data_IF_450440079412
#
_entry.id   IF_450440079412
#
_cell.length_a   1.000
_cell.length_b   1.000
_cell.length_c   1.000
_cell.angle_alpha   90.00
_cell.angle_beta   90.00
_cell.angle_gamma   90.00
#
_symmetry.space_group_name_H-M   'P 1'
#
loop_
_entity.id
_entity.type
_entity.pdbx_description
1 polymer ?
#
# COMPACT_ATOMS: atom_id res chain seq x y z
N UNK A 1 2.28 -4.04 3.30
CA UNK A 1 3.07 -3.41 2.18
C UNK A 1 3.14 -4.57 0.72
N UNK A 2 2.93 -5.31 1.36
CA UNK A 2 2.90 -6.61 0.13
C UNK A 2 1.82 -6.57 -0.52
N UNK A 3 0.49 -6.42 -0.24
CA UNK A 3 -0.53 -6.08 -0.82
C UNK A 3 -0.67 -4.95 -1.65
N UNK A 4 0.10 -3.62 -1.54
CA UNK A 4 0.14 -2.56 -2.03
C UNK A 4 1.17 -2.86 -3.45
N UNK A 5 2.47 -3.58 -2.93
CA UNK A 5 3.00 -3.91 -4.60
C UNK A 5 2.73 -5.14 -5.40
N UNK A 6 1.57 -5.83 -4.25
CA UNK A 6 1.09 -7.43 -5.38
C UNK A 6 -0.05 -6.32 -5.95
N UNK A 7 -0.82 -5.31 -5.91
CA UNK A 7 -1.69 -4.29 -6.54
C UNK A 7 -0.98 -3.73 -8.12
N UNK A 8 0.29 -3.03 -7.22
CA UNK A 8 1.34 -2.32 -8.45
C UNK A 8 1.29 -3.11 -9.60
N UNK A 9 1.61 -4.55 -8.98
CA UNK A 9 2.44 -5.76 -10.05
C UNK A 9 1.05 -6.34 -10.67
N UNK A 10 -0.18 -6.43 -9.91
CA UNK A 10 -1.33 -6.88 -10.81
C UNK A 10 -1.68 -6.06 -12.39
N UNK A 11 -1.52 -4.51 -11.92
CA UNK A 11 -1.71 -2.82 -13.15
C UNK A 11 -0.19 -3.74 -14.14
N UNK A 12 0.87 -4.57 -13.82
CA UNK A 12 2.01 -4.61 -14.10
C UNK A 12 1.51 -6.17 -15.03
N UNK A 13 0.42 -6.88 -15.11
CA UNK A 13 -0.07 -7.79 -15.11
C UNK A 13 -0.57 -7.77 -16.79
N UNK A 14 -1.06 -6.77 -17.41
CA UNK A 14 -1.56 -6.03 -18.56
C UNK A 14 0.00 -5.86 -19.26
N UNK A 15 0.48 -5.83 -18.61
CA UNK A 15 2.14 -5.84 -19.63
C UNK A 15 2.84 -7.11 -19.79
N UNK A 16 2.37 -8.62 -19.35
CA UNK A 16 2.61 -9.30 -20.33
C UNK A 16 4.55 -10.00 -20.09
N UNK A 17 5.06 -9.54 -18.88
CA UNK A 17 6.38 -9.66 -19.25
C UNK A 17 6.91 -10.04 -18.17
N UNK A 18 6.91 -11.74 -17.80
CA UNK A 18 6.82 -12.36 -16.66
C UNK A 18 8.48 -12.30 -16.59
N UNK A 19 9.27 -11.77 -17.26
CA UNK A 19 10.52 -11.88 -17.34
C UNK A 19 10.94 -10.21 -15.67
N UNK A 20 10.31 -9.46 -16.20
CA UNK A 20 10.57 -7.88 -15.37
C UNK A 20 9.61 -8.15 -14.45
N UNK A 21 8.94 -9.14 -14.12
CA UNK A 21 8.11 -9.35 -12.97
C UNK A 21 9.56 -9.97 -11.87
N UNK A 22 9.64 -11.05 -12.30
CA UNK A 22 10.51 -11.78 -11.72
C UNK A 22 11.83 -11.33 -10.85
N UNK A 23 12.29 -10.51 -12.44
CA UNK A 23 13.27 -9.37 -11.81
C UNK A 23 13.21 -8.32 -11.09
N UNK A 24 12.16 -7.41 -11.22
CA UNK A 24 11.90 -6.70 -9.72
C UNK A 24 11.64 -7.25 -8.90
N UNK A 25 11.07 -8.25 -8.71
CA UNK A 25 10.50 -8.85 -7.54
C UNK A 25 12.07 -9.48 -6.84
N UNK A 26 12.84 -9.92 -7.21
CA UNK A 26 14.10 -10.43 -6.81
C UNK A 26 14.83 -9.11 -6.53
N UNK A 27 14.94 -8.25 -7.12
CA UNK A 27 16.21 -6.66 -6.93
C UNK A 27 15.35 -6.11 -5.97
N UNK A 28 14.08 -5.56 -5.50
CA UNK A 28 13.44 -5.23 -4.68
C UNK A 28 13.64 -6.02 -3.15
N UNK A 29 13.61 -7.68 -3.19
CA UNK A 29 14.15 -8.04 -1.94
C UNK A 29 15.75 -8.04 -1.56
N UNK A 30 16.40 -8.30 -2.58
CA UNK A 30 18.09 -7.43 -2.50
C UNK A 30 18.10 -6.63 -1.57
N UNK A 31 17.42 -5.55 -2.34
CA UNK A 31 17.61 -3.99 -1.97
C UNK A 31 16.95 -4.28 -0.33
N UNK A 32 16.33 -4.57 -0.10
CA UNK A 32 14.89 -4.69 0.61
C UNK A 32 15.82 -5.58 2.17
N UNK A 33 16.98 -6.20 1.88
CA UNK A 33 17.91 -7.30 2.67
C UNK A 33 18.70 -6.52 3.10
N UNK A 34 19.35 -5.46 2.14
CA UNK A 34 20.44 -4.51 2.26
C UNK A 34 20.12 -3.13 3.70
N UNK A 35 18.74 -2.80 3.22
CA UNK A 35 18.11 -1.53 3.71
C UNK A 35 17.90 -1.55 5.35
N UNK A 36 17.89 -2.92 5.87
CA UNK A 36 17.05 -3.36 7.13
C UNK A 36 16.12 -2.27 7.44
N UNK A 37 15.57 -1.49 6.91
CA UNK A 37 14.80 -0.82 7.30
C UNK A 37 13.12 -0.74 7.00
N UNK A 38 11.95 -0.34 7.97
CA UNK A 38 10.84 -0.95 8.31
C UNK A 38 9.73 -0.20 7.79
N UNK A 39 10.01 0.71 6.63
CA UNK A 39 8.95 1.32 5.93
C UNK A 39 9.26 2.45 4.79
N UNK A 40 9.25 3.29 3.90
CA UNK A 40 9.35 4.30 3.37
C UNK A 40 10.56 4.82 2.50
N UNK A 41 10.76 3.33 2.38
CA UNK A 41 12.04 3.25 0.36
C UNK A 41 12.06 3.48 -0.90
N UNK A 42 10.96 3.32 -1.62
CA UNK A 42 10.58 3.29 -2.44
C UNK A 42 11.31 4.49 -3.25
N UNK A 43 11.46 5.57 -3.26
CA UNK A 43 12.56 6.46 -3.57
C UNK A 43 13.79 6.27 -3.61
N UNK A 44 14.10 5.37 -2.69
CA UNK A 44 16.23 5.10 -2.75
C UNK A 44 15.88 3.66 -3.89
N UNK A 45 14.73 3.21 -3.89
CA UNK A 45 14.75 1.71 -4.62
C UNK A 45 14.95 2.51 -5.81
N UNK A 46 14.26 3.43 -6.20
CA UNK A 46 13.78 4.21 -7.77
C UNK A 46 15.01 4.80 -7.57
N UNK A 47 15.86 5.65 -7.29
CA UNK A 47 17.14 5.89 -7.62
C UNK A 47 18.53 4.87 -7.73
N UNK A 48 17.95 3.80 -6.91
CA UNK A 48 19.41 2.77 -7.08
C UNK A 48 18.89 2.26 -8.92
N UNK A 49 17.38 2.18 -9.08
CA UNK A 49 17.31 1.41 -10.37
C UNK A 49 17.65 2.50 -11.43
N UNK A 50 17.45 3.89 -11.63
CA UNK A 50 17.92 4.85 -12.19
C UNK A 50 19.32 4.67 -12.43
N UNK A 51 20.42 4.91 -11.36
CA UNK A 51 21.90 4.34 -11.66
C UNK A 51 22.63 3.03 -12.03
N UNK A 52 21.73 2.06 -12.30
CA UNK A 52 21.93 0.55 -12.38
C UNK A 52 22.28 0.69 -13.64
N UNK A 53 23.05 -0.31 -13.90
CA UNK A 53 23.30 -0.59 -15.47
C UNK A 53 22.88 -1.42 -16.34
N UNK A 54 22.53 -1.97 -17.48
CA UNK A 54 22.07 -2.82 -18.33
C UNK A 54 22.54 -4.50 -17.62
N UNK A 55 21.43 -5.16 -17.49
CA UNK A 55 21.98 -6.82 -16.95
C UNK A 55 21.05 -7.68 -18.28
N UNK A 56 21.74 -9.07 -18.33
CA UNK A 56 21.11 -9.76 -18.72
C UNK A 56 20.92 -10.70 -17.37
N UNK A 57 19.40 -10.94 -17.49
CA UNK A 57 18.46 -11.75 -16.46
C UNK A 57 18.02 -13.17 -17.01
N UNK A 58 17.92 -13.90 -16.18
CA UNK A 58 17.97 -15.40 -16.61
C UNK A 58 16.41 -15.62 -15.79
N UNK A 59 15.33 -16.04 -17.07
CA UNK A 59 13.70 -16.46 -16.88
C UNK A 59 13.81 -18.02 -16.83
N UNK A 60 13.44 -18.57 -15.24
CA UNK A 60 13.05 -19.87 -15.53
C UNK A 60 11.96 -20.43 -16.25
N UNK A 61 11.55 -20.96 -17.32
CA UNK A 61 10.25 -21.64 -18.10
C UNK A 61 10.17 -22.46 -16.65
N UNK A 62 8.75 -22.61 -16.99
CA UNK A 62 7.77 -24.02 -15.94
C UNK A 62 7.79 -25.21 -16.68
N UNK A 63 9.12 -25.84 -17.15
CA UNK A 63 8.38 -27.18 -17.93
C UNK A 63 7.22 -27.47 -17.53
N UNK A 64 6.48 -28.28 -18.11
CA UNK A 64 5.60 -29.30 -17.89
C UNK A 64 6.10 -30.32 -17.55
N UNK A 65 5.90 -30.70 -16.44
CA UNK A 65 6.18 -31.79 -15.46
C UNK A 65 5.28 -32.84 -16.19
N UNK A 66 5.04 -33.15 -16.88
CA UNK A 66 4.48 -34.54 -17.86
C UNK A 66 5.14 -35.68 -17.76
N UNK A 67 5.37 -36.42 -17.01
CA UNK A 67 6.20 -37.71 -17.29
C UNK A 67 6.24 -38.29 -15.25
N UNK A 68 6.53 -39.51 -15.74
CA UNK A 68 6.95 -40.21 -14.17
C UNK A 68 8.12 -39.91 -13.90
N UNK A 69 8.44 -40.39 -12.60
CA UNK A 69 9.41 -39.58 -11.69
C UNK A 69 10.79 -40.44 -12.17
N UNK A 70 10.45 -41.70 -13.18
CA UNK A 70 11.90 -42.46 -13.19
C UNK A 70 12.29 -42.64 -14.73
N UNK A 71 11.29 -41.55 -15.87
CA UNK A 71 11.98 -41.47 -17.12
C UNK A 71 13.04 -41.29 -17.49
N UNK A 72 13.95 -42.10 -17.96
CA UNK A 72 15.30 -41.77 -18.31
C UNK A 72 15.76 -41.11 -19.34
N UNK A 73 14.61 -40.62 -19.95
CA UNK A 73 14.53 -39.47 -21.49
C UNK A 73 14.18 -38.21 -20.61
N UNK A 74 14.03 -38.08 -19.44
CA UNK A 74 13.57 -36.82 -18.72
C UNK A 74 15.10 -36.52 -18.34
N UNK A 75 15.58 -37.32 -17.76
CA UNK A 75 16.59 -36.95 -17.07
C UNK A 75 17.82 -36.12 -17.45
N UNK A 76 18.00 -35.96 -19.05
CA UNK A 76 18.98 -35.37 -19.63
C UNK A 76 17.93 -33.67 -19.45
N UNK A 77 17.12 -33.22 -19.81
CA UNK A 77 16.44 -32.29 -19.76
C UNK A 77 16.20 -31.53 -18.35
N UNK A 78 16.57 -31.61 -17.42
CA UNK A 78 16.43 -31.55 -16.22
C UNK A 78 17.14 -29.70 -16.28
N UNK A 79 18.41 -29.84 -17.00
CA UNK A 79 18.72 -28.57 -17.22
C UNK A 79 17.80 -27.44 -17.25
N UNK A 80 17.45 -26.44 -16.31
CA UNK A 80 16.22 -25.73 -16.66
C UNK A 80 16.32 -25.00 -17.53
N UNK A 81 15.31 -25.83 -18.30
CA UNK A 81 14.88 -24.64 -19.53
C UNK A 81 14.31 -23.08 -19.08
N UNK A 82 14.91 -22.38 -19.86
CA UNK A 82 14.87 -20.49 -19.89
C UNK A 82 15.62 -19.82 -20.59
N UNK A 83 15.16 -19.16 -20.65
CA UNK A 83 16.08 -17.65 -21.26
C UNK A 83 16.43 -16.02 -20.81
N UNK A 84 17.37 -15.69 -21.60
CA UNK A 84 17.52 -14.46 -20.95
C UNK A 84 17.42 -13.47 -21.58
N UNK A 85 16.89 -12.48 -21.07
CA UNK A 85 16.09 -11.38 -21.08
C UNK A 85 17.28 -10.09 -21.01
N UNK A 86 17.15 -9.49 -21.96
CA UNK A 86 17.86 -7.78 -21.03
C UNK A 86 17.06 -7.02 -20.82
N UNK A 87 17.57 -6.38 -19.57
CA UNK A 87 17.17 -5.58 -18.72
C UNK A 87 17.99 -4.22 -18.54
N UNK A 88 16.66 -3.25 -19.07
CA UNK A 88 17.06 -2.08 -18.76
C UNK A 88 16.82 -1.13 -16.70
N UNK A 89 17.39 -1.30 -16.02
CA UNK A 89 16.74 -0.61 -14.71
C UNK A 89 16.43 0.78 -14.75
N UNK A 90 16.88 1.42 -15.64
CA UNK A 90 16.84 3.15 -15.35
C UNK A 90 15.00 3.69 -16.62
N UNK A 91 15.02 2.36 -17.29
CA UNK A 91 13.97 2.41 -18.38
C UNK A 91 12.71 1.74 -17.35
N UNK A 92 12.72 0.82 -16.09
CA UNK A 92 11.55 0.33 -15.58
C UNK A 92 11.24 1.43 -14.17
N UNK A 93 12.91 1.88 -13.89
CA UNK A 93 12.60 3.07 -12.64
C UNK A 93 11.57 4.35 -13.53
N UNK A 94 11.56 4.68 -14.65
CA UNK A 94 10.92 6.04 -15.55
C UNK A 94 9.60 4.98 -15.20
N UNK A 95 9.35 3.78 -15.55
CA UNK A 95 7.45 3.76 -15.54
C UNK A 95 7.51 3.43 -14.49
N UNK A 96 7.70 3.11 -13.34
CA UNK A 96 7.35 3.01 -11.95
C UNK A 96 7.11 4.29 -11.32
N UNK A 97 8.11 5.15 -11.80
CA UNK A 97 7.71 6.47 -11.36
C UNK A 97 6.32 7.02 -12.37
N UNK A 98 6.29 6.79 -13.61
CA UNK A 98 5.21 6.91 -13.78
C UNK A 98 3.71 6.39 -13.89
N UNK A 99 3.84 5.09 -13.55
CA UNK A 99 2.71 4.59 -12.49
C UNK A 99 1.91 5.11 -11.10
N UNK A 100 3.41 4.89 -10.66
CA UNK A 100 3.47 5.93 -9.38
C UNK A 100 2.87 7.03 -9.25
N UNK A 101 2.85 8.26 -10.29
CA UNK A 101 2.02 9.49 -10.47
C UNK A 101 1.02 9.19 -10.87
N UNK A 102 0.75 8.35 -11.86
CA UNK A 102 -0.89 8.12 -12.07
C UNK A 102 -1.49 7.45 -11.20
N UNK A 103 -1.22 6.53 -10.25
CA UNK A 103 -1.97 6.07 -9.19
C UNK A 103 -1.94 7.02 -8.31
N UNK A 104 -1.23 8.06 -7.49
CA UNK A 104 -1.18 8.55 -6.68
C UNK A 104 -2.19 10.13 -7.07
N UNK A 105 -2.21 10.27 -8.29
CA UNK A 105 -3.45 11.37 -8.91
C UNK A 105 -5.10 10.46 -8.86
N UNK A 106 -4.93 9.33 -8.98
CA UNK A 106 -6.46 8.58 -9.07
C UNK A 106 -6.80 8.42 -7.58
N UNK A 107 -6.17 8.17 -7.07
CA UNK A 107 -5.93 8.21 -5.62
C UNK A 107 -6.25 9.63 -4.81
N UNK A 108 -5.68 10.36 -5.08
CA UNK A 108 -5.87 11.78 -4.95
C UNK A 108 -7.70 12.48 -5.03
N UNK A 109 -7.80 11.94 -5.94
CA UNK A 109 -9.33 12.68 -6.82
C UNK A 109 -10.48 11.67 -5.52
N UNK A 110 -10.19 10.76 -5.36
CA UNK A 110 -10.78 9.56 -4.93
C UNK A 110 -10.74 9.88 -2.99
N UNK A 111 -9.41 10.30 -2.73
CA UNK A 111 -9.41 10.74 -1.44
C UNK A 111 -10.36 12.70 -1.32
N UNK A 112 -9.87 13.43 -2.09
CA UNK A 112 -10.43 14.34 -2.00
C UNK A 112 -12.21 14.17 -2.30
N UNK A 113 -12.75 13.68 -3.17
CA UNK A 113 -13.89 12.97 -2.92
C UNK A 113 -14.71 12.30 -1.61
N UNK A 114 -14.01 11.72 -1.39
CA UNK A 114 -14.31 11.24 -0.14
C UNK A 114 -13.99 11.94 1.39
N UNK A 115 -13.05 12.88 1.46
CA UNK A 115 -13.39 13.58 2.62
C UNK A 115 -14.11 14.95 2.17
N UNK A 116 -14.86 15.21 1.09
CA UNK A 116 -15.96 16.13 0.53
C UNK A 116 -17.42 15.42 1.68
N UNK A 117 -17.28 14.32 1.92
CA UNK A 117 -18.43 14.00 2.10
C UNK A 117 -19.84 13.62 1.59
N UNK A 118 -19.52 13.66 0.03
CA UNK A 118 -20.61 13.09 -0.96
C UNK A 118 -21.05 12.09 -0.97
N UNK A 119 -22.36 11.62 -0.73
CA UNK A 119 -22.81 10.27 -0.68
C UNK A 119 -22.14 9.56 -2.29
N UNK A 120 -21.65 8.98 -1.80
CA UNK A 120 -21.00 8.13 -3.12
C UNK A 120 -21.72 6.70 -3.10
N UNK A 121 -21.73 6.12 -4.49
CA UNK A 121 -22.28 4.86 -4.74
C UNK A 121 -21.13 4.38 -4.45
N UNK A 122 -21.31 3.46 -3.14
CA UNK A 122 -20.15 2.29 -2.38
C UNK A 122 -19.91 0.76 -3.03
N UNK A 123 -19.62 1.46 -4.14
CA UNK A 123 -18.88 0.08 -5.05
C UNK A 123 -17.69 0.02 -5.32
N UNK A 124 -17.01 0.66 -5.53
CA UNK A 124 -15.34 0.76 -5.82
C UNK A 124 -14.82 -0.23 -4.60
N UNK A 125 -14.07 -1.02 -4.99
CA UNK A 125 -13.04 -1.88 -3.79
C UNK A 125 -12.14 -0.68 -3.34
N UNK A 126 -11.17 0.44 -4.37
CA UNK A 126 -10.66 1.17 -3.66
C UNK A 126 -10.71 1.97 -3.04
N UNK A 127 -11.88 2.71 -3.09
CA UNK A 127 -12.69 3.27 -2.01
C UNK A 127 -13.04 3.28 -0.82
N UNK A 128 -13.43 1.81 -0.53
CA UNK A 128 -13.62 1.19 0.65
C UNK A 128 -12.34 0.98 1.09
N UNK A 129 -11.30 0.86 0.56
CA UNK A 129 -9.85 0.29 1.12
C UNK A 129 -10.00 1.86 1.80
N UNK A 130 -9.20 2.91 0.83
CA UNK A 130 -8.88 4.08 1.16
C UNK A 130 -10.41 4.76 2.38
N UNK A 131 -11.49 4.77 2.43
CA UNK A 131 -11.86 4.97 4.16
C UNK A 131 -11.43 4.23 4.93
N UNK A 132 -11.85 2.76 4.84
CA UNK A 132 -11.55 1.35 5.84
C UNK A 132 -10.04 2.34 6.53
N UNK A 133 -9.04 2.62 5.53
CA UNK A 133 -7.47 2.80 6.01
C UNK A 133 -7.75 3.79 6.91
N UNK A 134 -8.42 5.33 6.11
CA UNK A 134 -8.46 6.46 7.29
C UNK A 134 -9.65 6.56 8.08
N UNK A 135 -10.26 5.42 8.42
CA UNK A 135 -11.54 5.25 9.58
C UNK A 135 -10.05 4.43 10.57
N UNK A 136 -9.15 3.65 10.06
CA UNK A 136 -8.61 2.63 11.22
C UNK A 136 -7.54 3.68 11.65
N UNK A 137 -6.91 4.59 11.36
CA UNK A 137 -6.23 5.85 11.01
C UNK A 137 -6.69 6.62 12.31
N UNK A 138 -7.90 6.94 12.14
CA UNK A 138 -8.83 8.05 13.22
C UNK A 138 -8.73 7.39 14.40
N UNK A 139 -9.56 5.96 14.55
CA UNK A 139 -9.64 5.25 15.84
C UNK A 139 -8.11 5.24 16.59
N UNK A 140 -7.06 5.08 15.89
CA UNK A 140 -5.96 4.70 16.26
C UNK A 140 -5.08 6.39 16.86
N UNK A 141 -5.46 7.43 16.33
CA UNK A 141 -5.13 8.74 16.69
C UNK A 141 -5.89 8.61 18.03
N UNK A 142 -7.69 8.22 18.16
CA UNK A 142 -8.20 8.71 19.31
C UNK A 142 -7.64 7.64 20.39
N UNK A 143 -7.05 6.49 19.99
CA UNK A 143 -6.94 5.43 21.55
C UNK A 143 -5.12 5.90 21.69
N UNK A 144 -4.65 6.75 21.10
CA UNK A 144 -3.31 7.26 21.24
C UNK A 144 -3.73 8.50 22.32
N UNK A 145 -4.78 9.27 22.30
CA UNK A 145 -5.07 9.92 22.80
C UNK A 145 -5.21 10.07 24.04
N UNK A 146 -6.07 8.80 24.01
CA UNK A 146 -7.07 8.15 25.35
C UNK A 146 -5.82 7.81 26.09
N UNK A 147 -5.13 6.90 25.57
CA UNK A 147 -4.16 6.15 26.22
C UNK A 147 -2.90 6.85 27.16
N UNK A 148 -2.70 8.38 26.93
CA UNK A 148 -2.49 9.31 28.05
C UNK A 148 -3.14 9.56 28.96
N UNK A 149 -4.47 9.42 29.44
CA UNK A 149 -5.62 9.76 29.85
C UNK A 149 -5.95 8.25 30.89
N UNK A 150 -5.27 8.53 32.18
CA UNK A 150 -5.68 7.32 32.80
C UNK A 150 -7.14 7.12 33.33
N UNK A 151 -7.62 8.19 33.69
CA UNK A 151 -9.21 8.74 33.80
C UNK A 151 -10.52 7.88 32.54
N UNK A 152 -9.59 7.46 31.46
CA UNK A 152 -10.45 6.95 30.09
C UNK A 152 -10.07 5.28 29.51
N UNK A 153 -9.19 5.10 30.57
CA UNK A 153 -9.25 3.66 30.41
C UNK A 153 -10.22 2.57 29.90
N UNK A 154 -11.19 2.97 30.74
CA UNK A 154 -12.45 2.39 30.16
C UNK A 154 -13.09 2.56 29.00
N UNK A 155 -13.24 3.82 28.45
CA UNK A 155 -13.55 4.40 26.82
C UNK A 155 -12.06 3.82 25.83
N UNK A 156 -11.01 3.63 26.16
CA UNK A 156 -10.02 3.40 25.14
C UNK A 156 -10.21 1.32 25.27
N UNK A 157 -10.86 1.14 26.48
CA UNK A 157 -10.82 -0.39 26.11
C UNK A 157 -12.00 -0.90 25.53
N UNK A 158 -13.09 0.27 25.63
CA UNK A 158 -14.36 -0.18 24.69
C UNK A 158 -14.17 -0.18 23.05
N UNK A 159 -13.62 1.17 22.74
CA UNK A 159 -12.86 1.76 21.72
C UNK A 159 -12.08 0.70 20.73
N UNK A 160 -11.34 0.27 21.70
CA UNK A 160 -10.23 -1.16 21.22
C UNK A 160 -11.00 -2.36 21.14
N UNK A 161 -11.56 -2.25 21.49
CA UNK A 161 -12.58 -4.33 21.69
C UNK A 161 -13.37 -3.58 20.37
N UNK A 162 -13.99 -2.65 20.43
CA UNK A 162 -14.94 -2.21 19.37
C UNK A 162 -14.29 -2.28 17.99
N UNK A 163 -13.03 -2.02 17.78
CA UNK A 163 -12.04 -2.07 16.30
C UNK A 163 -12.01 -3.58 16.29
N UNK A 164 -11.59 -4.48 17.25
CA UNK A 164 -11.28 -5.79 17.02
C UNK A 164 -12.47 -6.59 16.50
N UNK A 165 -13.21 -6.38 16.81
CA UNK A 165 -15.20 -6.96 16.62
C UNK A 165 -15.27 -6.45 15.43
N UNK A 166 -14.48 -5.13 14.52
CA UNK A 166 -14.87 -4.69 13.19
C UNK A 166 -13.91 -4.47 12.27
N UNK A 167 -12.69 -5.38 12.67
CA UNK A 167 -11.98 -5.08 11.62
C UNK A 167 -11.75 -5.58 9.96
N UNK A 168 -13.02 -6.09 10.49
CA UNK A 168 -13.40 -6.59 8.97
C UNK A 168 -13.93 -5.54 8.34
N UNK A 169 -14.58 -4.71 8.91
CA UNK A 169 -15.15 -3.41 7.88
C UNK A 169 -14.15 -1.99 7.15
N UNK A 170 -13.33 -2.46 7.67
CA UNK A 170 -12.15 -1.79 7.48
C UNK A 170 -10.97 -2.08 5.90
N UNK A 171 -12.05 -3.59 5.57
CA UNK A 171 -10.96 -3.91 4.69
C UNK A 171 -11.10 -3.46 3.12
N UNK A 172 -11.01 -3.83 1.81
CA UNK A 172 -11.81 -3.41 0.24
C UNK A 172 -12.86 -3.82 0.64
N UNK A 173 -13.47 -4.85 1.08
CA UNK A 173 -15.15 -5.82 0.89
C UNK A 173 -15.68 -5.37 2.18
N UNK A 174 -15.05 -4.54 2.91
CA UNK A 174 -15.69 -4.13 4.16
C UNK A 174 -16.77 -2.74 4.33
N UNK A 175 -17.47 -2.33 5.25
CA UNK A 175 -18.29 -1.01 5.09
C UNK A 175 -17.60 -0.38 6.25
N UNK A 176 -17.11 0.81 6.33
CA UNK A 176 -16.73 1.21 6.85
C UNK A 176 -17.51 2.53 7.55
N UNK A 177 -18.07 2.89 6.70
CA UNK A 177 -19.55 4.16 6.84
C UNK A 177 -20.68 3.38 8.10
N UNK A 178 -21.22 1.98 7.57
CA UNK A 178 -22.28 1.20 7.80
C UNK A 178 -21.63 0.84 9.67
N UNK A 179 -20.56 0.42 9.92
CA UNK A 179 -19.58 0.62 10.91
C UNK A 179 -20.35 1.89 11.95
N UNK A 180 -19.32 2.40 11.31
CA UNK A 180 -20.18 4.19 12.24
C UNK A 180 -21.26 4.36 12.31
N UNK A 181 -21.88 4.08 11.54
CA UNK A 181 -23.43 4.31 11.54
C UNK A 181 -23.82 3.16 12.98
N UNK A 182 -23.78 1.76 13.01
CA UNK A 182 -23.88 1.10 13.81
C UNK A 182 -23.68 1.29 15.27
N UNK A 183 -22.15 2.12 15.09
CA UNK A 183 -21.49 3.00 16.59
C UNK A 183 -22.68 4.12 16.94
N UNK A 184 -22.90 5.20 15.78
CA UNK A 184 -23.82 6.11 16.24
C UNK A 184 -25.04 5.63 16.70
N UNK A 185 -25.58 4.45 16.37
CA UNK A 185 -27.02 4.06 17.33
C UNK A 185 -27.19 3.77 18.29
N UNK A 186 -25.66 3.44 18.72
CA UNK A 186 -25.60 2.54 20.16
C UNK A 186 -26.41 3.33 21.36
N UNK A 187 -26.87 3.00 22.36
CA UNK A 187 -27.35 3.62 23.33
C UNK A 187 -25.79 4.48 24.56
N UNK A 188 -25.94 5.31 24.72
CA UNK A 188 -25.06 5.98 25.79
C UNK A 188 -25.31 5.10 27.17
N UNK A 189 -23.83 4.86 27.75
CA UNK A 189 -23.99 3.90 28.87
C UNK A 189 -22.79 4.33 29.69
N UNK A 190 -22.42 4.07 30.80
CA UNK A 190 -21.79 4.20 31.84
C UNK A 190 -20.36 2.75 31.99
N UNK A 191 -19.38 3.14 31.69
CA UNK A 191 -18.36 1.73 31.84
C UNK A 191 -17.39 2.01 32.54
N UNK A 192 -17.62 1.62 33.92
CA UNK A 192 -16.27 1.55 35.07
C UNK A 192 -17.07 2.94 35.27
N UNK A 193 -15.99 4.32 35.49
CA UNK A 193 -16.24 5.81 36.24
C UNK A 193 -16.13 6.86 34.84
N UNK A 194 -16.38 5.98 33.60
CA UNK A 194 -16.64 6.97 32.10
C UNK A 194 -18.10 7.02 31.93
N UNK A 195 -18.49 7.92 31.64
CA UNK A 195 -19.86 8.10 30.69
C UNK A 195 -19.06 7.51 29.09
N UNK A 196 -19.43 6.69 28.20
CA UNK A 196 -19.15 6.16 27.16
C UNK A 196 -20.49 7.15 26.01
N UNK A 197 -20.34 7.57 25.24
CA UNK A 197 -21.30 8.30 24.35
C UNK A 197 -20.73 7.92 22.87
N UNK A 198 -21.54 6.53 22.45
CA UNK A 198 -21.05 5.96 21.11
C UNK A 198 -21.73 6.93 19.91
N UNK A 199 -22.82 8.04 19.81
CA UNK A 199 -22.95 8.95 18.93
C UNK A 199 -21.38 10.06 19.12
N UNK A 200 -21.53 10.30 19.97
CA UNK A 200 -20.01 11.39 19.76
C UNK A 200 -18.86 10.96 19.61
N UNK A 201 -18.75 9.85 19.53
CA UNK A 201 -17.60 9.29 19.31
C UNK A 201 -17.39 8.81 17.53
N UNK A 202 -18.73 8.52 17.08
CA UNK A 202 -18.68 8.03 16.17
C UNK A 202 -18.37 9.42 14.95
N UNK A 203 -19.18 10.89 15.49
CA UNK A 203 -19.16 11.96 15.13
C UNK A 203 -17.34 12.44 14.87
N UNK A 204 -16.67 11.83 15.85
CA UNK A 204 -15.29 12.47 16.13
C UNK A 204 -14.41 11.50 15.50
N UNK A 205 -14.59 10.31 15.47
CA UNK A 205 -14.18 9.41 14.06
C UNK A 205 -14.01 10.23 12.95
N UNK A 206 -15.74 10.48 12.16
CA UNK A 206 -16.38 11.01 10.91
C UNK A 206 -15.15 12.31 10.74
N UNK A 207 -14.80 13.17 11.85
CA UNK A 207 -14.58 14.51 12.08
C UNK A 207 -12.98 14.20 11.49
N UNK A 208 -12.43 13.31 12.33
CA UNK A 208 -10.81 12.76 12.27
C UNK A 208 -10.54 12.16 10.74
N UNK A 209 -11.33 11.00 10.79
CA UNK A 209 -11.45 10.51 9.13
C UNK A 209 -11.23 11.44 7.80
N UNK A 210 -12.38 12.60 7.89
CA UNK A 210 -11.98 13.85 6.69
C UNK A 210 -10.77 14.31 6.79
N UNK A 211 -9.93 15.01 7.46
CA UNK A 211 -8.84 15.45 8.13
C UNK A 211 -7.44 14.55 7.77
N UNK A 212 -7.86 13.23 8.10
CA UNK A 212 -6.91 12.30 7.32
C UNK A 212 -7.02 12.02 6.00
N UNK A 213 -8.10 11.93 5.53
CA UNK A 213 -8.43 11.80 3.93
C UNK A 213 -7.75 12.83 3.45
N UNK A 214 -8.01 14.29 3.23
CA UNK A 214 -7.47 15.21 3.44
C UNK A 214 -5.84 15.40 3.19
N UNK A 215 -5.31 14.74 4.44
CA UNK A 215 -3.69 14.69 4.99
C UNK A 215 -3.14 14.33 4.15
N UNK A 216 -4.33 12.92 3.66
CA UNK A 216 -2.87 11.65 2.79
C UNK A 216 -3.58 12.66 1.24
N UNK A 217 -4.15 12.88 0.79
CA UNK A 217 -4.50 13.22 -0.91
C UNK A 217 -3.20 14.79 -0.97
N UNK A 218 -3.14 15.51 0.24
CA UNK A 218 -2.03 16.36 -0.06
C UNK A 218 -0.85 15.83 -0.03
N UNK A 219 -0.51 14.17 0.44
CA UNK A 219 0.97 13.58 0.55
C UNK A 219 1.13 13.42 -0.68
N UNK A 220 -0.47 12.46 -1.12
CA UNK A 220 -0.03 12.02 -2.75
C UNK A 220 0.46 13.57 -3.95
N UNK A 221 0.08 14.50 -3.42
CA UNK A 221 0.65 15.64 -4.49
C UNK A 221 1.66 16.18 -4.32
N UNK A 222 2.54 15.73 -3.49
CA UNK A 222 3.83 15.64 -2.93
C UNK A 222 4.26 14.13 -3.83
N UNK A 223 3.68 13.50 -4.30
CA UNK A 223 4.86 12.41 -5.37
C UNK A 223 5.00 12.79 -6.65
N UNK A 224 4.76 14.06 -7.49
CA UNK A 224 5.56 14.59 -8.55
C UNK A 224 6.78 15.16 -8.10
N UNK A 225 6.40 15.95 -7.08
CA UNK A 225 7.98 16.44 -6.54
C UNK A 225 8.98 15.46 -6.14
N UNK A 226 8.78 14.53 -5.23
CA UNK A 226 9.73 13.23 -5.18
C UNK A 226 10.02 12.25 -6.62
N UNK A 227 9.17 12.59 -7.34
CA UNK A 227 9.77 12.04 -8.63
C UNK A 227 10.88 13.15 -9.50
N UNK A 228 10.69 14.36 -9.33
CA UNK A 228 11.30 15.10 -10.25
C UNK A 228 12.66 15.44 -9.03
N UNK A 229 12.99 15.08 -7.75
CA UNK A 229 13.89 14.90 -6.70
C UNK A 229 14.61 13.99 -7.42
N UNK A 230 14.09 12.94 -7.82
CA UNK A 230 14.95 11.65 -7.94
C UNK A 230 16.01 11.84 -9.48
N UNK A 231 14.89 12.16 -10.67
CA UNK A 231 15.07 12.43 -11.76
C UNK A 231 16.46 13.87 -11.72
N UNK A 232 15.97 14.76 -11.30
CA UNK A 232 17.36 15.82 -10.44
C UNK A 232 18.79 14.91 -10.22
N UNK A 233 18.50 14.65 -9.25
CA UNK A 233 19.73 13.78 -8.69
C UNK A 233 20.14 12.80 -9.52
N UNK A 234 19.62 12.23 -10.15
CA UNK A 234 20.69 11.20 -11.30
C UNK A 234 20.90 12.60 -12.41
N UNK A 235 20.48 13.65 -13.01
CA UNK A 235 21.27 14.67 -13.48
C UNK A 235 22.13 14.93 -12.98
N UNK A 236 22.29 15.34 -11.70
CA UNK A 236 23.48 16.41 -10.98
C UNK A 236 24.42 14.93 -10.83
N UNK A 237 24.08 13.86 -10.74
CA UNK A 237 25.37 12.72 -10.21
C UNK A 237 26.31 12.39 -12.11
N UNK A 238 25.24 12.46 -13.09
CA UNK A 238 25.77 12.45 -14.39
C UNK A 238 27.44 13.43 -14.34
N UNK A 239 26.20 14.74 -13.77
CA UNK A 239 27.04 15.82 -14.21
C UNK A 239 28.27 15.94 -13.35
N UNK A 240 28.65 15.09 -12.14
CA UNK A 240 29.75 15.03 -11.24
C UNK A 240 30.72 14.26 -11.90
N UNK A 241 30.70 13.59 -12.55
CA UNK A 241 31.84 13.08 -13.54
C UNK A 241 32.32 13.70 -13.85
N UNK A 242 33.40 14.33 -13.59
CA UNK A 242 34.71 14.96 -13.64
C UNK A 242 35.98 13.96 -13.21
#
# INVERSE_FOLDING_TARGET
MERSVNLQLQHFRLLNDRALQLWLHASWDAFYQRCHSSSGQSWRFLSELQQSDREWFFVPMRGLKQGSAENPFLQHRSKSAGYHCEIEPSKIAQRLMAVRAQLASEWREELIVLASGHPHGSSHPDEQLLAGLATRYAFHELLEDLKSLPSQAPLHAFLSNYMLQHSMCMKPTGDAEGMLSKLAVQPIGIRGSSIVDPPQLALEVRSRRTQILANMAHTLESTEDENRSVRTSFLENCLRIE
#
